data_IF_474750262650
#
_entry.id   IF_474750262650
#
_cell.length_a   1.000
_cell.length_b   1.000
_cell.length_c   1.000
_cell.angle_alpha   90.00
_cell.angle_beta   90.00
_cell.angle_gamma   90.00
#
_symmetry.space_group_name_H-M   'P 1'
#
loop_
_entity.id
_entity.type
_entity.pdbx_description
1 polymer ?
#
# COMPACT_ATOMS: atom_id res chain seq x y z
N UNK A 1 31.14 27.05 14.91
CA UNK A 1 30.32 26.46 16.14
C UNK A 1 28.82 25.48 15.86
N UNK A 2 29.18 24.42 16.11
CA UNK A 2 29.23 23.48 16.29
C UNK A 2 28.04 22.01 15.89
N UNK A 3 28.78 20.75 15.88
CA UNK A 3 29.67 20.17 15.75
C UNK A 3 30.14 18.99 14.10
N UNK A 4 30.50 17.28 14.50
CA UNK A 4 30.60 16.43 13.71
C UNK A 4 29.87 15.08 14.32
N UNK A 5 29.32 14.40 13.27
CA UNK A 5 29.70 12.88 13.43
C UNK A 5 28.89 12.64 12.27
N UNK A 6 29.18 11.01 11.55
CA UNK A 6 30.32 10.35 11.35
C UNK A 6 30.36 9.46 10.09
N UNK A 7 31.56 8.61 10.23
CA UNK A 7 31.65 7.68 8.98
C UNK A 7 31.14 6.46 8.57
N UNK A 8 30.25 6.18 7.81
CA UNK A 8 31.04 4.25 6.76
C UNK A 8 31.41 4.69 5.80
N UNK A 9 32.30 3.86 5.56
CA UNK A 9 32.97 3.64 4.38
C UNK A 9 32.04 2.32 3.56
N UNK A 10 31.85 2.54 1.99
CA UNK A 10 31.28 1.83 1.22
C UNK A 10 32.32 1.28 0.08
N UNK A 11 32.67 0.24 -0.22
CA UNK A 11 33.96 0.08 -1.34
C UNK A 11 32.42 0.01 -2.80
N UNK A 12 32.76 0.77 -2.85
CA UNK A 12 32.21 0.86 -4.54
C UNK A 12 32.80 0.10 -5.17
N UNK A 13 32.31 -1.31 -5.84
CA UNK A 13 33.08 -1.77 -6.71
C UNK A 13 32.01 -1.23 -7.88
N UNK A 14 32.60 -0.86 -9.06
CA UNK A 14 32.44 -0.02 -9.81
C UNK A 14 30.86 -1.41 -11.01
N UNK A 15 29.97 -1.32 -9.98
CA UNK A 15 28.99 -2.40 -11.08
C UNK A 15 28.57 -1.35 -12.52
N UNK A 16 29.00 -1.57 -13.23
CA UNK A 16 28.68 -1.14 -14.35
C UNK A 16 27.63 -0.12 -15.02
N UNK A 17 27.12 1.06 -14.61
CA UNK A 17 25.98 1.24 -14.68
C UNK A 17 25.60 1.68 -16.38
N UNK A 18 24.10 0.77 -16.78
CA UNK A 18 23.93 0.82 -18.06
C UNK A 18 23.34 2.22 -18.76
N UNK A 19 23.53 2.43 -19.24
CA UNK A 19 23.05 4.00 -20.08
C UNK A 19 21.97 3.55 -20.50
N UNK A 20 20.97 3.93 -19.67
CA UNK A 20 19.42 3.91 -20.19
C UNK A 20 18.49 3.92 -19.23
N UNK A 21 18.90 4.05 -17.96
CA UNK A 21 17.89 4.20 -16.82
C UNK A 21 18.12 5.46 -16.39
N UNK A 22 17.10 6.75 -16.54
CA UNK A 22 16.70 8.02 -15.77
C UNK A 22 16.30 7.29 -14.11
N UNK A 23 16.99 7.69 -13.70
CA UNK A 23 16.17 7.48 -12.01
C UNK A 23 15.03 8.69 -11.95
N UNK A 24 14.05 8.76 -11.82
CA UNK A 24 12.68 9.62 -11.20
C UNK A 24 12.82 9.67 -9.65
N UNK A 25 12.75 10.12 -8.91
CA UNK A 25 12.81 9.95 -7.15
C UNK A 25 11.87 11.11 -7.07
N UNK A 26 10.76 10.34 -6.66
CA UNK A 26 9.75 11.44 -6.04
C UNK A 26 10.05 11.25 -4.27
N UNK A 27 10.32 12.72 -3.89
CA UNK A 27 10.48 12.84 -2.63
C UNK A 27 9.46 13.92 -2.42
N UNK A 28 8.55 13.28 -1.07
CA UNK A 28 7.75 14.28 -0.19
C UNK A 28 8.56 14.68 0.44
N UNK A 29 8.38 16.45 0.89
CA UNK A 29 8.62 16.86 1.82
C UNK A 29 8.21 17.05 3.03
N UNK A 30 6.45 16.29 3.04
CA UNK A 30 5.83 16.17 4.39
C UNK A 30 5.28 14.95 4.76
N UNK A 31 5.18 14.70 6.07
CA UNK A 31 4.48 13.37 6.20
C UNK A 31 3.74 12.96 5.08
N UNK A 32 3.22 11.59 5.12
CA UNK A 32 2.35 11.19 4.53
C UNK A 32 0.82 11.42 4.84
N UNK A 33 -0.21 11.55 4.21
CA UNK A 33 -1.35 12.00 4.87
C UNK A 33 -1.99 10.68 4.69
N UNK A 34 -1.65 9.31 4.33
CA UNK A 34 -2.45 8.25 4.72
C UNK A 34 -1.60 7.89 6.16
N UNK A 35 -2.51 7.09 6.48
CA UNK A 35 -2.04 6.22 7.88
C UNK A 35 -2.49 4.81 7.59
N UNK A 36 -1.92 4.00 7.95
CA UNK A 36 -2.20 2.03 7.63
C UNK A 36 -1.08 1.99 8.92
N UNK A 37 -1.64 1.13 9.91
CA UNK A 37 -0.94 0.99 10.94
C UNK A 37 -0.28 -0.04 10.84
N UNK A 38 -0.48 -0.95 10.13
CA UNK A 38 0.18 -2.29 10.09
C UNK A 38 0.75 -2.56 8.44
N UNK A 39 1.95 -2.56 9.09
CA UNK A 39 3.28 -2.62 8.04
C UNK A 39 2.97 -4.46 7.11
N UNK A 40 2.49 -5.48 8.18
CA UNK A 40 2.55 -6.76 8.05
C UNK A 40 1.35 -7.21 8.59
N UNK A 41 0.75 -8.11 8.07
CA UNK A 41 -0.74 -8.38 9.08
C UNK A 41 -0.74 -10.11 8.53
N UNK A 42 -0.64 -11.11 9.34
CA UNK A 42 -0.74 -12.45 9.51
C UNK A 42 -1.85 -12.93 10.23
N UNK A 43 -2.45 -13.88 9.36
CA UNK A 43 -3.84 -14.00 9.75
C UNK A 43 -3.71 -15.69 9.23
N UNK A 44 -5.12 -16.37 9.82
CA UNK A 44 -4.91 -17.87 9.99
C UNK A 44 -5.89 -18.06 8.34
N UNK A 45 -5.73 -19.67 7.68
CA UNK A 45 -6.55 -19.69 6.78
C UNK A 45 -7.60 -19.97 7.10
N UNK A 46 -8.96 -19.01 6.65
CA UNK A 46 -10.77 -19.48 7.31
C UNK A 46 -10.93 -18.35 8.19
N UNK A 47 -10.08 -17.56 8.47
CA UNK A 47 -10.31 -16.02 9.62
C UNK A 47 -10.53 -15.03 8.64
N UNK A 48 -10.86 -13.82 9.24
CA UNK A 48 -10.81 -12.57 8.46
C UNK A 48 -10.00 -12.05 8.93
N UNK A 49 -9.41 -11.01 7.93
CA UNK A 49 -8.38 -9.74 8.28
C UNK A 49 -8.89 -8.86 7.61
N UNK A 50 -8.70 -7.35 8.33
CA UNK A 50 -8.84 -5.88 8.22
C UNK A 50 -7.84 -5.34 8.49
N UNK A 51 -7.52 -4.89 6.76
CA UNK A 51 -6.68 -3.80 6.68
C UNK A 51 -7.19 -2.09 6.68
N UNK A 52 -6.26 -1.45 7.83
CA UNK A 52 -6.82 -0.13 7.81
C UNK A 52 -5.98 0.57 6.85
N UNK A 53 -6.58 2.04 6.50
CA UNK A 53 -6.06 2.69 5.61
C UNK A 53 -7.10 4.01 6.18
N UNK A 54 -6.56 5.09 6.65
CA UNK A 54 -7.03 6.75 7.17
C UNK A 54 -6.17 7.57 6.57
N UNK A 55 -7.10 8.78 6.21
CA UNK A 55 -6.64 9.59 5.14
C UNK A 55 -6.68 10.73 6.26
N UNK A 56 -5.71 11.79 6.56
CA UNK A 56 -5.66 13.51 7.39
C UNK A 56 -6.29 14.21 6.39
N UNK A 57 -5.74 14.05 5.11
CA UNK A 57 -6.14 15.54 4.09
C UNK A 57 -7.66 14.91 3.24
N UNK A 58 -8.16 16.20 3.49
CA UNK A 58 -9.62 16.64 2.70
C UNK A 58 -9.35 16.33 1.05
N UNK A 59 -8.48 17.10 0.37
CA UNK A 59 -8.66 16.92 -0.90
C UNK A 59 -8.49 15.76 -1.73
N UNK A 60 -7.98 14.61 -1.22
CA UNK A 60 -7.91 13.09 -1.91
C UNK A 60 -10.07 12.61 -1.81
N UNK A 61 -9.86 12.46 -3.42
CA UNK A 61 -11.33 12.17 -3.79
C UNK A 61 -11.36 10.80 -3.98
N UNK A 62 -10.24 9.86 -4.31
CA UNK A 62 -10.30 8.30 -4.32
C UNK A 62 -9.32 8.00 -3.66
N UNK A 63 -9.61 6.47 -3.21
CA UNK A 63 -8.95 5.61 -3.05
C UNK A 63 -8.72 4.37 -3.61
N UNK A 64 -7.75 3.47 -3.36
CA UNK A 64 -8.18 2.32 -4.38
C UNK A 64 -6.89 0.86 -3.40
N UNK A 65 -7.50 -0.08 -3.12
CA UNK A 65 -7.16 -1.39 -2.31
C UNK A 65 -5.89 -1.71 -3.80
N UNK A 66 -4.67 -2.60 -3.70
CA UNK A 66 -4.62 -3.00 -4.31
C UNK A 66 -3.74 -4.44 -3.91
N UNK A 67 -3.71 -5.60 -4.44
CA UNK A 67 -2.97 -6.79 -4.62
C UNK A 67 -1.81 -6.75 -5.14
N UNK A 68 -0.54 -7.34 -4.70
CA UNK A 68 0.45 -7.24 -5.38
C UNK A 68 1.37 -9.11 -4.71
N UNK A 69 0.48 -9.91 -5.95
CA UNK A 69 0.94 -11.15 -5.53
C UNK A 69 2.82 -11.16 -5.77
N UNK A 70 3.38 -12.10 -5.52
CA UNK A 70 4.64 -12.27 -5.63
C UNK A 70 5.43 -11.91 -7.01
N UNK A 71 6.32 -11.35 -7.06
CA UNK A 71 6.56 -10.50 -8.71
C UNK A 71 5.83 -10.58 -10.02
N UNK A 72 4.34 -10.39 -9.43
CA UNK A 72 3.34 -9.64 -10.49
C UNK A 72 3.53 -8.29 -9.86
N UNK A 73 2.92 -7.77 -11.67
CA UNK A 73 2.36 -6.27 -10.94
C UNK A 73 1.10 -6.32 -10.45
N UNK A 74 0.71 -5.14 -9.22
CA UNK A 74 -0.14 -4.86 -8.71
C UNK A 74 -1.30 -4.81 -9.39
N UNK A 75 -2.87 -5.18 -8.76
CA UNK A 75 -3.88 -5.61 -9.65
C UNK A 75 -4.75 -4.50 -8.28
N UNK A 76 -5.59 -3.60 -9.35
CA UNK A 76 -6.74 -2.97 -8.12
C UNK A 76 -7.77 -4.12 -7.42
N UNK A 77 -8.33 -4.38 -6.34
CA UNK A 77 -9.05 -5.01 -5.78
C UNK A 77 -10.52 -4.05 -5.92
N UNK A 78 -10.03 -2.98 -5.42
CA UNK A 78 -11.23 -1.89 -5.78
C UNK A 78 -11.15 -0.56 -5.53
N UNK A 79 -11.79 0.36 -5.97
CA UNK A 79 -11.54 1.62 -5.86
C UNK A 79 -13.06 2.45 -5.16
N UNK A 80 -12.83 3.45 -4.30
CA UNK A 80 -14.09 3.46 -3.81
C UNK A 80 -13.49 5.40 -4.11
N UNK A 81 -14.86 6.20 -3.59
CA UNK A 81 -15.01 7.47 -4.37
C UNK A 81 -15.34 8.24 -2.69
N UNK A 82 -14.54 9.22 -2.01
CA UNK A 82 -14.83 9.78 -0.75
C UNK A 82 -16.48 10.26 -0.52
N UNK A 83 -16.46 10.47 -1.52
CA UNK A 83 -18.00 10.99 -2.03
C UNK A 83 -19.18 9.86 -1.54
N UNK A 84 -18.86 8.13 -1.24
CA UNK A 84 -19.57 7.25 -1.41
C UNK A 84 -19.28 7.06 -2.85
N UNK A 85 -19.45 5.03 -2.82
CA UNK A 85 -19.60 4.28 -3.85
C UNK A 85 -18.53 3.84 -3.79
N UNK A 86 -18.15 2.47 -4.93
CA UNK A 86 -16.72 1.53 -5.04
C UNK A 86 -16.78 0.54 -6.14
N UNK A 87 -16.26 0.20 -7.00
CA UNK A 87 -15.93 -0.49 -7.99
C UNK A 87 -14.87 -1.63 -7.92
N UNK A 88 -15.11 -2.77 -7.85
CA UNK A 88 -14.30 -3.97 -7.78
C UNK A 88 -13.99 -4.03 -9.12
N UNK A 89 -12.41 -4.94 -9.40
CA UNK A 89 -11.89 -4.50 -10.45
C UNK A 89 -11.16 -6.26 -10.33
N UNK A 90 -10.62 -7.15 -11.94
CA UNK A 90 -9.75 -8.10 -12.02
C UNK A 90 -10.79 -9.47 -11.88
N UNK A 91 -11.94 -9.32 -11.44
CA UNK A 91 -13.32 -10.62 -10.68
C UNK A 91 -13.15 -10.80 -9.38
N UNK A 92 -12.39 -9.28 -8.77
CA UNK A 92 -12.68 -9.56 -6.81
C UNK A 92 -14.50 -9.45 -6.58
N UNK A 93 -14.59 -10.05 -5.79
CA UNK A 93 -16.08 -9.79 -5.60
C UNK A 93 -16.04 -9.67 -4.16
N UNK A 94 -17.57 -8.84 -3.70
CA UNK A 94 -17.95 -8.40 -2.64
C UNK A 94 -18.05 -9.72 -1.22
N UNK A 95 -18.31 -11.05 -1.39
CA UNK A 95 -18.44 -11.77 -0.77
C UNK A 95 -17.05 -12.26 -0.27
N UNK A 96 -16.24 -11.61 -0.52
CA UNK A 96 -14.22 -12.10 -0.19
C UNK A 96 -13.83 -10.87 0.18
N UNK A 97 -14.02 -9.77 -0.54
CA UNK A 97 -13.75 -8.34 -0.50
C UNK A 97 -14.41 -7.81 -0.21
N UNK A 98 -14.68 -6.95 1.33
CA UNK A 98 -15.87 -6.02 1.98
C UNK A 98 -14.72 -4.42 2.42
N UNK A 99 -15.39 -3.56 1.80
CA UNK A 99 -14.97 -2.64 2.27
C UNK A 99 -15.95 -1.59 3.53
N UNK A 100 -15.20 -1.23 4.73
CA UNK A 100 -15.71 -0.60 5.92
C UNK A 100 -15.50 0.98 5.86
N UNK A 101 -16.47 1.53 6.08
CA UNK A 101 -15.77 2.97 6.22
C UNK A 101 -16.28 3.72 7.44
N UNK A 102 -15.49 4.34 8.02
CA UNK A 102 -15.54 5.52 9.19
C UNK A 102 -14.61 6.65 8.81
N UNK A 103 -15.80 8.13 8.78
CA UNK A 103 -14.64 9.50 8.50
C UNK A 103 -13.91 8.86 7.56
N UNK A 104 -12.87 9.55 7.41
CA UNK A 104 -11.84 9.34 6.26
C UNK A 104 -11.26 8.35 6.45
N UNK A 105 -11.48 6.97 6.58
CA UNK A 105 -10.69 5.78 6.81
C UNK A 105 -11.88 4.58 5.99
N UNK A 106 -10.86 4.37 5.13
CA UNK A 106 -11.49 2.84 4.00
C UNK A 106 -10.66 1.64 4.65
N UNK A 107 -11.33 0.87 5.51
CA UNK A 107 -10.56 -0.36 5.56
C UNK A 107 -11.10 -1.11 4.75
N UNK A 108 -10.45 -2.02 4.00
CA UNK A 108 -10.42 -3.53 3.38
C UNK A 108 -10.42 -4.61 4.32
N UNK A 109 -11.38 -5.45 4.69
CA UNK A 109 -11.99 -6.23 5.18
C UNK A 109 -11.45 -7.43 4.24
N UNK A 110 -11.35 -8.70 4.52
CA UNK A 110 -11.13 -10.09 3.71
C UNK A 110 -11.67 -10.69 4.84
N UNK A 111 -12.14 -11.89 3.67
CA UNK A 111 -13.33 -12.62 4.77
C UNK A 111 -12.81 -14.25 3.98
N UNK A 112 -12.81 -14.98 5.21
CA UNK A 112 -12.55 -16.27 4.62
C UNK A 112 -10.80 -16.52 3.83
N UNK A 113 -9.97 -16.14 4.84
CA UNK A 113 -8.56 -16.16 4.07
C UNK A 113 -8.26 -17.15 3.20
N UNK A 114 -7.75 -17.48 2.23
CA UNK A 114 -7.05 -18.69 1.61
C UNK A 114 -5.47 -18.43 1.33
N UNK A 115 -4.77 -19.47 0.80
CA UNK A 115 -3.25 -19.22 0.33
C UNK A 115 -2.96 -17.82 -0.88
N UNK A 116 -4.12 -18.04 -2.29
CA UNK A 116 -3.84 -16.99 -2.84
C UNK A 116 -4.11 -15.51 -2.38
N UNK A 117 -4.44 -15.54 -0.90
CA UNK A 117 -4.56 -14.19 -0.36
C UNK A 117 -2.79 -13.38 -0.39
N UNK A 118 -2.21 -14.36 0.04
CA UNK A 118 -0.93 -13.61 0.18
C UNK A 118 0.19 -12.64 -0.51
N UNK A 119 0.28 -11.39 -0.43
CA UNK A 119 0.37 -10.71 -1.67
C UNK A 119 1.49 -9.85 -0.24
N UNK A 120 2.29 -9.01 -1.33
CA UNK A 120 2.88 -7.90 -1.15
C UNK A 120 2.19 -6.24 -1.31
#
# INVERSE_FOLDING_TARGET
MTGFCILILIFSNMYTVQPGRRWVTAQSLTESPVYQPDKELSVNIGDSATLQCCISENEVRIVAWFKQPNRKKPQSIVQLYKSGGETFYNGFQKSHFQIERSSNCFNLIILNIIQSDEAM
#
